data_IF_008743307111
#
_entry.id   IF_008743307111
#
_cell.length_a   1.000
_cell.length_b   1.000
_cell.length_c   1.000
_cell.angle_alpha   90.00
_cell.angle_beta   90.00
_cell.angle_gamma   90.00
#
_symmetry.space_group_name_H-M   'P 1'
#
loop_
_entity.id
_entity.type
_entity.pdbx_description
1 polymer ?
#
# COMPACT_ATOMS: atom_id res chain seq x y z
N UNK A 1 -16.70 11.38 -2.51
CA UNK A 1 -15.27 10.58 -2.14
C UNK A 1 -14.58 12.33 -2.29
N UNK A 2 -13.70 12.55 -1.12
CA UNK A 2 -12.81 13.13 -1.30
C UNK A 2 -11.73 13.51 -2.38
N UNK A 3 -10.96 13.90 -3.32
CA UNK A 3 -9.98 13.80 -4.55
C UNK A 3 -8.99 13.52 -3.87
N UNK A 4 -8.76 13.87 -2.66
CA UNK A 4 -7.35 13.20 -1.81
C UNK A 4 -7.59 12.13 -1.64
N UNK A 5 -8.47 11.56 -1.27
CA UNK A 5 -9.00 9.90 -0.95
C UNK A 5 -9.07 8.86 -2.08
N UNK A 6 -9.64 9.44 -3.24
CA UNK A 6 -9.26 8.92 -4.36
C UNK A 6 -8.27 8.65 -4.61
N UNK A 7 -7.24 9.42 -5.28
CA UNK A 7 -6.29 9.46 -5.27
C UNK A 7 -4.67 8.57 -4.49
N UNK A 8 -5.27 8.60 -3.27
CA UNK A 8 -4.76 8.09 -1.77
C UNK A 8 -4.61 6.66 -2.45
N UNK A 9 -6.27 6.00 -2.72
CA UNK A 9 -6.52 4.76 -2.96
C UNK A 9 -5.75 4.22 -4.05
N UNK A 10 -5.97 5.30 -5.24
CA UNK A 10 -5.29 4.68 -6.46
C UNK A 10 -3.99 4.62 -6.34
N UNK A 11 -3.26 4.93 -5.74
CA UNK A 11 -1.99 4.80 -5.31
C UNK A 11 -1.15 3.94 -4.66
N UNK A 12 -2.45 3.56 -3.75
CA UNK A 12 -2.19 2.02 -2.63
C UNK A 12 -2.39 0.95 -3.56
N UNK A 13 -3.34 0.82 -4.39
CA UNK A 13 -3.74 -0.10 -5.62
C UNK A 13 -2.40 -0.12 -6.62
N UNK A 14 -2.02 0.89 -7.00
CA UNK A 14 -1.02 0.72 -7.80
C UNK A 14 0.49 0.32 -6.99
N UNK A 15 0.65 0.33 -5.67
CA UNK A 15 1.73 0.01 -5.61
C UNK A 15 1.51 -1.80 -4.86
N UNK A 16 0.33 -1.79 -4.76
CA UNK A 16 -0.16 -3.80 -4.59
C UNK A 16 0.23 -4.04 -5.74
N UNK A 17 -0.72 -3.27 -6.98
CA UNK A 17 -0.25 -4.43 -8.40
C UNK A 17 1.22 -4.30 -8.72
N UNK A 18 2.12 -3.48 -8.25
CA UNK A 18 4.02 -3.47 -9.11
C UNK A 18 4.03 -4.62 -7.54
N UNK A 19 4.11 -4.87 -6.66
CA UNK A 19 4.83 -5.37 -5.74
C UNK A 19 4.44 -6.89 -5.51
N UNK A 20 2.55 -7.01 -5.91
CA UNK A 20 2.17 -8.76 -6.63
C UNK A 20 3.03 -8.85 -7.65
N UNK A 21 3.57 -8.15 -8.50
CA UNK A 21 4.55 -8.63 -10.05
C UNK A 21 6.03 -9.09 -9.25
N UNK A 22 6.37 -8.38 -8.40
CA UNK A 22 7.49 -8.79 -7.76
C UNK A 22 7.57 -9.84 -7.17
N UNK A 23 6.73 -10.21 -6.09
CA UNK A 23 6.57 -11.63 -5.61
C UNK A 23 6.22 -12.62 -6.56
N UNK A 24 5.65 -12.56 -7.45
CA UNK A 24 5.42 -13.43 -8.42
C UNK A 24 6.45 -13.73 -9.49
N UNK A 25 7.77 -12.69 -9.63
CA UNK A 25 8.58 -13.05 -10.66
C UNK A 25 9.90 -12.56 -10.03
N UNK A 26 10.48 -12.52 -9.00
CA UNK A 26 11.03 -12.36 -8.32
C UNK A 26 11.12 -13.36 -6.92
N UNK A 27 11.12 -14.69 -7.17
CA UNK A 27 11.21 -15.53 -6.14
C UNK A 27 12.57 -15.49 -4.99
N UNK A 28 12.55 -14.44 -3.58
CA UNK A 28 13.18 -14.09 -2.93
C UNK A 28 12.68 -13.89 -1.35
N UNK A 29 12.83 -14.97 -0.84
CA UNK A 29 12.71 -14.58 0.71
C UNK A 29 12.63 -13.14 1.10
N UNK A 30 13.90 -13.03 1.72
CA UNK A 30 14.14 -11.20 1.93
C UNK A 30 13.37 -10.59 1.53
N UNK A 31 13.10 -10.84 0.17
CA UNK A 31 12.35 -9.57 -0.39
C UNK A 31 11.05 -9.60 -0.38
N UNK A 32 10.38 -10.80 0.05
CA UNK A 32 9.24 -10.79 0.51
C UNK A 32 8.40 -10.34 1.58
N UNK A 33 9.90 -10.88 2.71
CA UNK A 33 9.41 -9.65 3.47
C UNK A 33 9.33 -8.47 4.14
N UNK A 34 10.32 -7.64 2.76
CA UNK A 34 10.60 -6.63 2.58
C UNK A 34 8.98 -5.64 1.93
N UNK A 35 8.91 -6.52 1.15
CA UNK A 35 7.56 -6.06 0.45
C UNK A 35 6.05 -6.18 1.33
N UNK A 36 6.23 -7.14 2.20
CA UNK A 36 5.08 -7.26 3.54
C UNK A 36 5.08 -5.99 4.28
N UNK A 37 6.13 -5.97 4.65
CA UNK A 37 6.43 -4.37 5.72
C UNK A 37 5.82 -3.15 4.40
N UNK A 38 6.33 -2.66 3.81
CA UNK A 38 5.99 -1.80 3.11
C UNK A 38 4.77 -1.88 2.51
N UNK A 39 4.19 -2.82 2.66
CA UNK A 39 2.11 -3.00 2.16
C UNK A 39 1.82 -3.04 3.37
N UNK A 40 2.39 -2.95 4.32
CA UNK A 40 1.68 -3.05 5.84
C UNK A 40 1.52 -1.61 6.30
N UNK A 41 2.80 -0.61 5.94
CA UNK A 41 3.31 0.41 6.42
C UNK A 41 2.12 1.23 5.25
N UNK A 42 2.40 0.99 4.21
CA UNK A 42 1.53 1.62 3.46
C UNK A 42 -0.18 1.79 3.90
N UNK A 43 -0.63 0.70 4.06
CA UNK A 43 -1.71 0.30 4.45
C UNK A 43 -2.46 1.02 5.49
N UNK A 44 -1.76 0.86 6.76
CA UNK A 44 -1.42 2.13 7.59
C UNK A 44 -1.91 3.34 7.16
N UNK A 45 -0.37 4.09 6.45
CA UNK A 45 -1.08 5.77 6.09
C UNK A 45 -2.59 5.43 5.35
N UNK A 46 -2.57 4.56 4.75
CA UNK A 46 -4.21 4.84 3.89
C UNK A 46 -5.32 5.24 4.88
N UNK A 47 -5.04 4.05 5.91
CA UNK A 47 -6.11 3.69 6.90
C UNK A 47 -5.91 4.88 7.87
N UNK A 48 -5.05 5.68 8.30
CA UNK A 48 -4.84 7.14 8.99
C UNK A 48 -5.70 8.61 8.64
N UNK A 49 -5.08 8.38 6.57
CA UNK A 49 -5.90 9.48 5.95
C UNK A 49 -7.08 9.14 6.14
N UNK A 50 -8.01 7.81 5.77
CA UNK A 50 -9.48 7.53 5.30
C UNK A 50 -9.95 7.86 6.84
N UNK A 51 -9.63 7.57 8.02
CA UNK A 51 -9.89 8.07 8.95
C UNK A 51 -10.56 9.89 9.04
N UNK A 52 -11.39 9.97 10.02
CA UNK A 52 -11.66 11.46 10.10
C UNK A 52 -10.87 11.78 11.47
N UNK A 53 -9.90 12.39 11.08
CA UNK A 53 -9.38 13.12 12.53
C UNK A 53 -9.84 13.81 13.35
N UNK A 54 -10.52 12.99 14.20
CA UNK A 54 -11.26 13.91 15.30
C UNK A 54 -10.36 15.06 16.51
N UNK A 55 -10.41 16.37 15.55
CA UNK A 55 -9.49 17.30 16.13
C UNK A 55 -9.44 17.21 17.63
#
# INVERSE_FOLDING_TARGET
>A
MNRKRLFALLAYLALLGFFGVVLVFVPRVDLGGAVLLGLALAAYDLWTQLRPRRR
#
